data_IF_806823848616
#
_entry.id   IF_806823848616
#
_cell.length_a   1.000
_cell.length_b   1.000
_cell.length_c   1.000
_cell.angle_alpha   90.00
_cell.angle_beta   90.00
_cell.angle_gamma   90.00
#
_symmetry.space_group_name_H-M   'P 1'
#
loop_
_entity.id
_entity.type
_entity.pdbx_description
1 polymer ?
#
# COMPACT_ATOMS: atom_id res chain seq x y z
N UNK A 1 -0.93 0.79 -12.49
CA UNK A 1 -2.22 0.82 -12.55
C UNK A 1 -2.66 2.16 -11.65
N UNK A 2 -3.68 3.23 -12.41
CA UNK A 2 -4.33 4.39 -12.35
C UNK A 2 -4.63 4.25 -10.59
N UNK A 3 -4.39 5.17 -9.70
CA UNK A 3 -5.19 5.08 -8.26
C UNK A 3 -6.49 6.44 -8.90
N UNK A 4 -7.58 5.58 -7.85
CA UNK A 4 -8.66 6.07 -8.18
C UNK A 4 -9.82 6.33 -6.58
N UNK A 5 -10.13 7.17 -6.70
CA UNK A 5 -10.83 7.82 -5.10
C UNK A 5 -11.77 6.29 -4.59
N UNK A 6 -12.47 5.53 -5.34
CA UNK A 6 -12.58 4.31 -4.91
C UNK A 6 -11.74 3.75 -4.42
N UNK A 7 -10.45 2.99 -5.03
CA UNK A 7 -9.06 2.14 -4.08
C UNK A 7 -8.71 3.47 -2.61
N UNK A 8 -8.65 4.20 -2.73
CA UNK A 8 -8.20 5.35 -1.38
C UNK A 8 -8.95 5.03 -0.68
N UNK A 9 -10.14 5.13 -0.92
CA UNK A 9 -11.71 4.92 0.17
C UNK A 9 -11.81 3.38 0.71
N UNK A 10 -11.13 2.54 -0.18
CA UNK A 10 -11.09 0.92 0.29
C UNK A 10 -9.48 1.01 0.92
N UNK A 11 -8.79 1.54 0.68
CA UNK A 11 -7.26 1.68 1.26
C UNK A 11 -7.52 2.29 2.51
N UNK A 12 -8.00 3.40 2.61
CA UNK A 12 -8.55 3.98 4.25
C UNK A 12 -9.34 3.01 5.13
N UNK A 13 -10.19 2.60 5.07
CA UNK A 13 -11.25 1.36 5.58
C UNK A 13 -10.54 0.36 5.73
N UNK A 14 -9.55 -0.08 5.63
CA UNK A 14 -8.62 -1.35 5.29
C UNK A 14 -7.70 -0.80 7.13
N UNK A 15 -7.05 0.23 6.32
CA UNK A 15 -5.91 0.89 7.53
C UNK A 15 -6.34 0.89 8.71
N UNK A 16 -7.93 1.93 9.02
CA UNK A 16 -8.87 2.32 10.01
C UNK A 16 -9.22 0.33 10.71
N UNK A 17 -9.64 -0.26 9.59
CA UNK A 17 -9.91 -1.77 10.42
C UNK A 17 -9.10 -2.78 11.28
N UNK A 18 -8.26 -2.61 11.14
CA UNK A 18 -6.20 -2.96 11.20
C UNK A 18 -5.75 -2.04 12.21
N UNK A 19 -6.91 -0.60 12.57
CA UNK A 19 -6.23 0.07 14.08
C UNK A 19 -5.14 1.04 13.68
N UNK A 20 -4.71 1.17 12.21
CA UNK A 20 -4.05 2.47 11.79
C UNK A 20 -5.04 3.42 11.77
N UNK A 21 -3.97 4.85 11.64
CA UNK A 21 -4.81 6.33 11.43
C UNK A 21 -4.07 6.38 10.23
N UNK A 22 -5.12 7.45 9.79
CA UNK A 22 -4.98 8.00 8.13
C UNK A 22 -4.53 9.85 8.57
N UNK A 23 -3.20 9.91 7.70
CA UNK A 23 -2.79 11.09 8.26
C UNK A 23 -3.36 12.37 7.87
N UNK A 24 -3.24 13.90 8.05
CA UNK A 24 -3.94 14.65 7.96
C UNK A 24 -3.64 14.94 6.19
N UNK A 25 -2.57 15.09 6.14
CA UNK A 25 -2.40 15.19 4.78
C UNK A 25 -2.97 14.19 3.63
N UNK A 26 -3.23 13.31 4.01
CA UNK A 26 -3.55 11.91 3.46
C UNK A 26 -5.62 12.32 3.24
N UNK A 27 -5.76 12.60 4.32
CA UNK A 27 -7.02 12.63 4.61
C UNK A 27 -7.97 14.51 3.90
N UNK A 28 -6.51 15.55 3.79
CA UNK A 28 -7.47 16.45 3.03
C UNK A 28 -7.48 16.53 1.52
N UNK A 29 -6.63 15.65 0.72
CA UNK A 29 -6.55 14.90 -0.39
C UNK A 29 -7.89 14.33 -0.81
N UNK A 30 -8.18 13.42 0.34
CA UNK A 30 -9.39 12.40 -0.10
C UNK A 30 -10.70 12.97 0.24
N UNK A 31 -10.44 14.41 0.73
CA UNK A 31 -11.80 15.63 1.09
C UNK A 31 -11.97 16.17 0.10
N UNK A 32 -10.41 17.02 -0.63
CA UNK A 32 -10.97 17.46 -1.89
C UNK A 32 -11.26 16.54 -3.31
N UNK A 33 -11.41 15.31 -2.89
CA UNK A 33 -11.73 14.54 -3.82
C UNK A 33 -12.72 14.14 -3.69
N UNK A 34 -13.39 14.00 -2.81
CA UNK A 34 -14.72 14.04 -2.36
C UNK A 34 -15.76 15.18 -2.58
N UNK A 35 -14.96 16.50 -2.69
CA UNK A 35 -15.70 18.21 -3.04
C UNK A 35 -15.67 17.90 -4.49
N UNK A 36 -14.69 17.55 -4.85
CA UNK A 36 -14.97 17.61 -6.63
C UNK A 36 -15.82 16.83 -6.97
N UNK A 37 -16.00 15.46 -6.80
CA UNK A 37 -16.82 14.87 -7.15
C UNK A 37 -18.37 15.50 -6.63
N UNK A 38 -18.79 15.68 -5.31
CA UNK A 38 -19.96 16.67 -5.13
C UNK A 38 -20.43 18.25 -5.78
N UNK A 39 -19.01 18.59 -6.30
CA UNK A 39 -18.78 19.66 -7.02
C UNK A 39 -20.32 19.89 -8.39
N UNK A 40 -20.81 20.88 -8.51
CA UNK A 40 -22.17 20.97 -9.09
C UNK A 40 -21.71 22.61 -9.87
N UNK A 41 -21.36 22.74 -10.92
CA UNK A 41 -21.13 24.12 -11.30
C UNK A 41 -22.43 24.63 -11.50
N UNK A 42 -22.82 25.77 -11.21
CA UNK A 42 -24.19 27.03 -11.32
C UNK A 42 -24.31 26.84 -12.51
N UNK A 43 -25.58 26.81 -12.35
CA UNK A 43 -25.85 27.02 -14.13
C UNK A 43 -25.19 28.24 -15.26
N UNK A 44 -24.45 28.24 -16.14
CA UNK A 44 -23.95 29.33 -16.63
C UNK A 44 -24.61 31.25 -16.60
N UNK A 45 -26.24 30.76 -16.47
CA UNK A 45 -26.76 31.92 -16.07
C UNK A 45 -26.45 32.44 -15.10
N UNK A 46 -26.99 31.32 -14.00
CA UNK A 46 -27.02 31.77 -12.59
C UNK A 46 -25.91 32.49 -12.21
N UNK A 47 -24.38 31.95 -12.91
CA UNK A 47 -22.77 32.19 -12.53
C UNK A 47 -23.05 33.60 -13.18
N UNK A 48 -23.53 33.72 -14.25
CA UNK A 48 -23.47 35.34 -14.77
C UNK A 48 -23.57 35.80 -14.23
N UNK A 49 -25.50 35.87 -13.71
CA UNK A 49 -25.96 36.79 -13.13
C UNK A 49 -25.39 37.07 -11.54
N UNK A 50 -24.75 36.32 -10.64
CA UNK A 50 -23.69 36.43 -9.57
C UNK A 50 -22.89 37.01 -9.71
N UNK A 51 -22.09 36.91 -11.09
CA UNK A 51 -20.55 37.86 -11.30
C UNK A 51 -21.34 39.42 -11.58
N UNK A 52 -22.40 39.85 -12.19
CA UNK A 52 -23.39 40.69 -12.03
C UNK A 52 -23.41 41.58 -11.06
N UNK A 53 -23.83 40.96 -10.44
CA UNK A 53 -24.72 40.98 -9.25
C UNK A 53 -23.57 41.81 -7.98
N UNK A 54 -22.40 40.76 -7.85
CA UNK A 54 -21.69 40.85 -7.29
C UNK A 54 -20.31 41.72 -7.55
N UNK A 55 -20.64 42.68 -8.84
CA UNK A 55 -19.59 43.08 -9.77
C UNK A 55 -18.34 42.86 -10.20
N UNK A 56 -18.41 41.44 -10.24
CA UNK A 56 -16.96 40.55 -10.41
C UNK A 56 -17.31 40.56 -12.21
N UNK A 57 -18.52 40.64 -13.32
CA UNK A 57 -18.35 40.69 -14.02
C UNK A 57 -18.08 42.10 -14.52
N UNK A 58 -16.30 42.65 -14.72
CA UNK A 58 -16.69 43.69 -15.84
C UNK A 58 -15.48 43.78 -16.74
N UNK A 59 -15.50 45.11 -17.80
CA UNK A 59 -14.11 44.92 -18.85
C UNK A 59 -13.05 43.86 -18.47
N UNK A 60 -13.01 43.89 -17.55
CA UNK A 60 -11.24 42.70 -17.50
C UNK A 60 -11.53 41.39 -17.39
N UNK A 61 -12.85 40.88 -16.59
CA UNK A 61 -13.26 39.59 -16.36
C UNK A 61 -14.45 38.62 -17.34
N UNK A 62 -15.06 39.91 -18.04
CA UNK A 62 -16.32 39.57 -19.25
C UNK A 62 -15.54 38.14 -20.50
N UNK A 63 -14.88 38.46 -20.57
CA UNK A 63 -14.17 37.15 -21.69
C UNK A 63 -14.37 35.81 -20.48
N UNK A 64 -13.54 35.94 -19.72
CA UNK A 64 -13.08 34.83 -18.68
C UNK A 64 -15.11 33.77 -18.33
N UNK A 65 -16.13 35.26 -17.98
CA UNK A 65 -17.39 34.70 -17.57
C UNK A 65 -18.06 34.11 -18.60
N UNK A 66 -17.67 34.84 -19.96
CA UNK A 66 -18.67 34.68 -20.83
C UNK A 66 -17.96 33.20 -21.79
N UNK A 67 -16.51 32.84 -21.55
CA UNK A 67 -16.14 31.49 -21.92
C UNK A 67 -16.23 30.68 -20.88
N UNK A 68 -16.59 30.69 -20.21
CA UNK A 68 -17.00 29.66 -18.67
C UNK A 68 -18.53 29.37 -19.22
N UNK A 69 -19.28 30.20 -19.44
CA UNK A 69 -20.49 30.19 -19.88
C UNK A 69 -20.94 29.55 -21.01
N UNK A 70 -19.88 29.82 -22.10
CA UNK A 70 -20.06 29.29 -23.72
C UNK A 70 -19.86 27.60 -23.64
N UNK A 71 -18.19 27.15 -22.74
CA UNK A 71 -17.70 26.05 -22.23
C UNK A 71 -19.04 25.08 -22.11
N UNK A 72 -19.49 25.67 -20.67
CA UNK A 72 -20.54 24.85 -20.24
C UNK A 72 -22.32 24.69 -21.67
N UNK A 73 -21.93 25.45 -22.25
CA UNK A 73 -23.36 25.35 -23.24
C UNK A 73 -22.84 24.65 -24.79
N UNK A 74 -21.53 24.17 -24.85
CA UNK A 74 -21.01 23.86 -26.30
C UNK A 74 -20.61 22.52 -25.86
N UNK A 75 -20.16 22.16 -24.69
CA UNK A 75 -19.80 20.70 -24.09
C UNK A 75 -20.46 20.10 -23.04
N UNK A 76 -21.81 19.16 -23.18
CA UNK A 76 -22.19 18.47 -22.62
C UNK A 76 -21.04 17.78 -21.29
N UNK A 77 -20.03 17.62 -21.65
CA UNK A 77 -18.81 17.10 -20.95
C UNK A 77 -17.71 17.46 -20.14
N UNK A 78 -17.89 19.29 -20.25
CA UNK A 78 -17.19 19.73 -19.45
C UNK A 78 -16.96 19.67 -18.14
N UNK A 79 -17.76 19.41 -17.29
CA UNK A 79 -17.78 18.97 -16.05
C UNK A 79 -17.19 17.68 -15.47
N UNK A 80 -17.89 16.80 -16.58
CA UNK A 80 -17.31 15.38 -16.45
C UNK A 80 -15.55 15.34 -16.55
N UNK A 81 -15.51 16.66 -17.48
CA UNK A 81 -13.71 16.45 -18.02
C UNK A 81 -12.90 17.29 -17.01
N UNK A 82 -13.15 18.34 -16.32
CA UNK A 82 -13.19 19.23 -14.98
C UNK A 82 -12.73 18.10 -14.07
N UNK A 83 -13.75 17.15 -13.42
CA UNK A 83 -14.08 16.36 -12.27
C UNK A 83 -12.55 15.61 -12.48
N UNK A 84 -12.46 15.01 -14.06
CA UNK A 84 -11.86 13.87 -14.37
C UNK A 84 -10.13 14.21 -13.98
N UNK A 85 -9.92 15.66 -14.85
CA UNK A 85 -8.56 16.38 -14.84
C UNK A 85 -8.55 16.30 -13.15
N UNK A 86 -8.88 16.60 -12.40
CA UNK A 86 -9.23 17.34 -11.04
C UNK A 86 -8.83 16.26 -10.11
N UNK A 87 -9.39 15.18 -10.46
CA UNK A 87 -9.63 13.86 -9.68
C UNK A 87 -8.29 12.97 -10.03
N UNK A 88 -7.68 12.89 -11.36
CA UNK A 88 -6.37 12.33 -11.98
C UNK A 88 -5.05 13.16 -10.76
N UNK A 89 -4.77 14.72 -11.00
CA UNK A 89 -4.30 15.31 -10.54
C UNK A 89 -4.17 15.23 -8.77
N UNK A 90 -5.53 15.11 -7.92
CA UNK A 90 -5.49 14.64 -6.49
C UNK A 90 -4.94 13.22 -6.18
N UNK A 91 -5.18 12.55 -7.24
CA UNK A 91 -5.29 10.72 -7.04
C UNK A 91 -3.47 10.76 -7.20
N UNK A 92 -2.70 11.67 -7.96
CA UNK A 92 -1.11 11.54 -8.64
C UNK A 92 -0.72 12.29 -7.30
N UNK A 93 -1.11 13.27 -6.82
CA UNK A 93 -0.43 14.02 -5.50
C UNK A 93 -0.63 13.35 -4.41
N UNK A 94 -1.81 11.91 -3.97
CA UNK A 94 -1.99 11.09 -3.02
C UNK A 94 -0.67 10.53 -3.26
N UNK A 95 -0.49 9.54 -4.12
CA UNK A 95 0.35 8.60 -4.84
C UNK A 95 1.61 9.51 -4.50
N UNK A 96 1.79 10.67 -4.32
CA UNK A 96 3.02 11.62 -3.64
C UNK A 96 3.34 11.21 -2.26
N UNK A 97 2.26 11.37 -2.11
CA UNK A 97 2.12 11.60 -0.52
C UNK A 97 2.39 10.64 0.17
N UNK A 98 1.92 9.16 0.07
CA UNK A 98 1.84 8.11 0.46
C UNK A 98 3.33 7.24 0.36
N UNK A 99 4.03 7.80 -0.73
CA UNK A 99 5.09 7.65 -1.37
C UNK A 99 6.62 8.10 -0.33
N UNK A 100 5.97 9.34 0.59
CA UNK A 100 7.39 9.94 1.09
C UNK A 100 6.65 9.45 2.91
N UNK A 101 6.46 10.94 3.98
CA UNK A 101 6.56 10.84 5.00
C UNK A 101 5.27 10.59 5.90
N UNK A 102 4.19 10.93 5.01
CA UNK A 102 2.73 10.26 5.18
C UNK A 102 2.40 8.74 4.96
N UNK A 103 2.92 8.33 4.68
CA UNK A 103 3.17 6.81 4.02
C UNK A 103 3.92 6.41 5.07
N UNK A 104 5.02 6.83 5.65
CA UNK A 104 5.99 6.58 6.80
C UNK A 104 4.69 6.94 7.98
N UNK A 105 4.19 7.60 8.59
CA UNK A 105 3.27 7.87 9.81
C UNK A 105 2.15 6.77 9.71
N UNK A 106 1.44 6.80 8.63
CA UNK A 106 0.41 5.88 8.46
C UNK A 106 1.05 4.31 8.78
N UNK A 107 1.88 3.89 8.41
CA UNK A 107 2.75 2.27 8.48
C UNK A 107 2.86 2.44 10.24
N UNK A 108 3.66 3.42 10.40
CA UNK A 108 3.92 3.59 12.32
C UNK A 108 2.70 3.39 12.82
N UNK A 109 1.76 3.94 12.49
CA UNK A 109 0.14 3.74 13.33
C UNK A 109 -0.13 1.96 13.55
N UNK A 110 -0.16 1.19 12.21
CA UNK A 110 0.02 -0.03 12.03
C UNK A 110 0.74 -0.87 12.60
N UNK A 111 2.00 -0.23 12.66
CA UNK A 111 2.71 -1.18 13.49
C UNK A 111 2.15 -2.26 15.26
N UNK A 112 1.87 -1.30 15.49
CA UNK A 112 1.35 -2.25 17.15
C UNK A 112 0.35 -3.26 17.15
N UNK A 113 -0.59 -3.47 15.88
CA UNK A 113 -1.51 -4.28 15.20
C UNK A 113 -0.64 -5.14 14.81
N UNK A 114 0.35 -5.26 13.74
CA UNK A 114 1.16 -5.71 13.19
C UNK A 114 2.00 -6.68 14.44
N UNK A 115 2.68 -5.88 14.85
CA UNK A 115 3.57 -6.81 16.09
C UNK A 115 3.07 -7.51 17.06
N UNK A 116 1.80 -7.01 17.90
CA UNK A 116 0.89 -7.69 18.46
C UNK A 116 0.54 -9.04 18.08
N UNK A 117 0.17 -9.33 16.56
CA UNK A 117 -0.49 -10.11 15.40
C UNK A 117 0.90 -11.44 15.51
N UNK A 118 1.86 -10.52 15.32
CA UNK A 118 3.41 -11.57 15.06
C UNK A 118 3.54 -12.53 16.28
N UNK A 119 3.59 -11.58 17.59
CA UNK A 119 3.58 -11.92 18.72
C UNK A 119 3.18 -12.81 19.48
N UNK A 120 1.62 -12.51 19.23
CA UNK A 120 0.70 -13.70 19.20
C UNK A 120 1.10 -15.47 18.33
N UNK A 121 1.54 -15.31 16.96
CA UNK A 121 2.08 -16.56 16.23
C UNK A 121 3.21 -16.79 17.00
N UNK A 122 4.14 -15.99 17.52
CA UNK A 122 5.76 -16.64 17.95
C UNK A 122 5.23 -17.45 19.83
N UNK A 123 4.12 -16.98 20.03
CA UNK A 123 3.76 -16.96 21.66
C UNK A 123 3.67 -18.56 21.23
N UNK A 124 2.16 -19.09 19.90
CA UNK A 124 1.65 -19.88 19.87
C UNK A 124 3.30 -20.81 19.55
N UNK A 125 3.88 -20.65 18.84
CA UNK A 125 5.09 -21.12 18.12
C UNK A 125 6.14 -21.82 19.15
N UNK A 126 6.15 -21.17 20.66
CA UNK A 126 7.52 -21.45 21.20
C UNK A 126 6.48 -22.27 22.43
N UNK A 127 4.93 -22.58 22.39
CA UNK A 127 4.23 -23.83 23.15
C UNK A 127 4.43 -24.32 22.58
N UNK A 128 3.90 -25.03 21.13
CA UNK A 128 3.97 -26.43 20.28
C UNK A 128 4.70 -25.98 18.66
N UNK A 129 4.59 -27.11 18.29
CA UNK A 129 5.16 -26.97 16.76
C UNK A 129 4.11 -26.42 15.84
N UNK A 130 4.07 -26.21 14.84
CA UNK A 130 3.01 -25.05 13.98
C UNK A 130 2.47 -26.37 13.52
N UNK A 131 2.75 -27.59 13.37
CA UNK A 131 1.87 -28.68 12.77
C UNK A 131 1.41 -29.83 14.14
N UNK A 132 1.30 -29.18 15.24
CA UNK A 132 0.62 -29.96 16.43
C UNK A 132 -0.50 -30.33 15.78
N UNK A 133 -0.53 -31.87 16.30
CA UNK A 133 -2.14 -31.76 16.40
C UNK A 133 -3.19 -31.32 17.31
N UNK A 134 -4.47 -31.43 17.14
CA UNK A 134 -5.17 -30.66 18.33
C UNK A 134 -5.69 -31.70 19.85
N UNK A 135 -5.15 -32.66 19.71
CA UNK A 135 -5.04 -33.71 21.15
C UNK A 135 -3.88 -33.15 21.36
N UNK A 136 -2.79 -33.31 20.92
CA UNK A 136 -1.29 -33.05 21.23
C UNK A 136 -1.04 -31.56 22.19
N UNK A 137 -1.66 -30.80 21.70
CA UNK A 137 -2.05 -29.27 22.19
C UNK A 137 -2.83 -29.42 23.64
N UNK A 138 -4.17 -30.46 23.85
CA UNK A 138 -4.89 -30.44 24.74
C UNK A 138 -4.31 -30.99 25.57
N UNK A 139 -3.34 -31.78 25.79
CA UNK A 139 -2.28 -32.42 26.55
C UNK A 139 -0.63 -31.22 26.98
N UNK A 140 -0.86 -30.42 26.52
CA UNK A 140 0.25 -29.31 27.14
C UNK A 140 -0.54 -28.32 27.46
N UNK A 141 -1.80 -28.30 28.00
CA UNK A 141 -2.35 -27.30 29.01
C UNK A 141 -3.45 -26.52 28.34
N UNK A 142 -3.91 -25.50 29.33
CA UNK A 142 -4.98 -24.82 28.98
C UNK A 142 -4.41 -23.46 28.10
N UNK A 143 -3.26 -23.27 28.86
CA UNK A 143 -2.59 -21.51 28.11
C UNK A 143 -1.67 -22.05 26.62
N UNK A 144 -1.87 -23.44 25.91
CA UNK A 144 -1.52 -23.98 24.85
C UNK A 144 -2.74 -23.89 24.35
N UNK A 145 -3.94 -23.95 24.80
CA UNK A 145 -5.04 -23.95 23.92
C UNK A 145 -5.27 -22.92 23.63
N UNK A 146 -5.46 -21.81 24.33
CA UNK A 146 -5.79 -20.58 24.40
C UNK A 146 -4.93 -19.97 22.89
N UNK A 147 -3.44 -20.00 23.66
CA UNK A 147 -2.81 -19.56 22.37
C UNK A 147 -2.86 -20.48 20.23
N UNK A 148 -3.35 -21.66 20.72
CA UNK A 148 -3.78 -22.55 19.45
C UNK A 148 -5.13 -21.73 19.14
N UNK A 149 -6.12 -21.37 19.87
CA UNK A 149 -7.43 -20.83 19.57
C UNK A 149 -7.02 -19.39 18.82
N UNK A 150 -6.16 -18.84 19.68
CA UNK A 150 -5.84 -17.57 19.11
C UNK A 150 -5.39 -17.10 17.31
N UNK A 151 -4.64 -18.40 17.14
CA UNK A 151 -4.01 -18.29 16.00
C UNK A 151 -4.75 -17.26 14.48
N UNK A 152 -6.10 -18.29 14.52
CA UNK A 152 -6.70 -17.70 13.44
C UNK A 152 -6.77 -16.24 13.34
N UNK A 153 -7.50 -15.33 14.08
CA UNK A 153 -7.25 -14.37 14.64
C UNK A 153 -6.16 -13.30 14.08
N UNK A 154 -5.13 -13.32 14.53
CA UNK A 154 -3.44 -13.22 14.74
C UNK A 154 -3.46 -13.20 12.81
N UNK A 155 -3.42 -14.60 12.27
CA UNK A 155 -2.99 -14.96 11.18
C UNK A 155 -4.34 -13.78 10.07
N UNK A 156 -5.10 -13.81 10.67
CA UNK A 156 -6.81 -12.94 9.75
C UNK A 156 -5.85 -11.70 9.72
N UNK A 157 -5.40 -10.98 10.71
CA UNK A 157 -4.62 -9.20 10.60
C UNK A 157 -3.49 -9.05 10.18
N UNK A 158 -2.83 -10.24 10.11
CA UNK A 158 -1.85 -9.73 8.80
C UNK A 158 -1.78 -10.52 7.53
N UNK A 159 -3.13 -11.44 7.36
CA UNK A 159 -3.32 -11.68 6.16
C UNK A 159 -3.91 -10.20 5.17
N UNK A 160 -4.69 -9.68 6.53
CA UNK A 160 -5.38 -8.27 5.74
C UNK A 160 -4.50 -7.29 5.16
N UNK A 161 -3.58 -6.78 6.51
CA UNK A 161 -1.98 -5.89 6.13
C UNK A 161 -1.51 -5.94 5.09
N UNK A 162 -0.97 -7.10 4.44
CA UNK A 162 -0.53 -8.33 3.68
C UNK A 162 -1.73 -7.91 2.13
N UNK A 163 -2.51 -8.49 1.58
CA UNK A 163 -3.52 -7.98 0.77
C UNK A 163 -3.86 -6.62 0.65
N UNK A 164 -4.48 -5.88 1.70
CA UNK A 164 -5.25 -4.98 1.28
C UNK A 164 -4.18 -3.64 1.64
N UNK A 165 -3.49 -3.61 2.41
CA UNK A 165 -2.57 -2.62 2.56
C UNK A 165 -1.28 -2.63 2.12
N UNK A 166 -0.22 -3.75 2.62
CA UNK A 166 0.77 -3.25 1.53
C UNK A 166 1.07 -3.83 0.21
N UNK A 167 -0.47 -4.72 -0.10
CA UNK A 167 -0.87 -4.72 -1.58
C UNK A 167 -0.94 -3.70 -2.43
N UNK A 168 -1.91 -2.73 -1.86
CA UNK A 168 -2.15 -1.61 -2.61
C UNK A 168 -0.77 -0.76 -2.29
N UNK A 169 0.27 -0.69 -1.33
CA UNK A 169 0.92 0.14 -0.83
C UNK A 169 2.30 -0.28 -2.42
N UNK A 170 1.99 -1.22 -2.17
CA UNK A 170 2.75 -1.83 -3.93
C UNK A 170 2.52 -1.21 -4.88
N UNK A 171 1.28 -1.25 -5.19
CA UNK A 171 0.86 -0.69 -6.13
C UNK A 171 1.08 1.00 -6.68
N UNK A 172 0.64 1.26 -5.50
CA UNK A 172 0.82 3.01 -5.07
C UNK A 172 1.97 3.05 -5.55
N UNK A 173 2.77 2.80 -4.90
CA UNK A 173 4.55 3.14 -4.95
C UNK A 173 5.18 2.30 -6.22
N UNK A 174 4.24 1.51 -7.29
CA UNK A 174 4.92 0.88 -8.39
C UNK A 174 4.96 2.04 -9.23
N UNK A 175 5.44 2.81 -9.56
CA UNK A 175 6.69 2.83 -10.43
C UNK A 175 7.54 1.89 -10.31
N UNK A 176 7.58 0.62 -11.32
CA UNK A 176 8.24 -0.42 -11.19
C UNK A 176 9.82 0.21 -11.31
N UNK A 177 11.10 -0.72 -10.80
CA UNK A 177 11.73 -0.47 -11.33
C UNK A 177 11.98 0.33 -13.12
N UNK A 178 12.14 1.83 -13.07
CA UNK A 178 12.16 2.31 -14.32
C UNK A 178 13.58 3.12 -14.25
N UNK A 179 14.21 3.21 -13.16
CA UNK A 179 15.79 4.02 -12.53
C UNK A 179 16.61 3.37 -13.42
N UNK A 180 16.51 1.97 -13.65
CA UNK A 180 17.73 0.96 -14.66
C UNK A 180 17.21 0.27 -15.55
N UNK A 181 17.37 0.15 -16.72
CA UNK A 181 17.15 -1.10 -17.42
C UNK A 181 16.36 -2.17 -17.60
N UNK A 182 14.88 -2.49 -17.54
CA UNK A 182 14.40 -4.09 -17.01
C UNK A 182 14.38 -4.52 -15.31
N UNK A 183 12.72 -4.84 -15.03
CA UNK A 183 12.85 -5.48 -13.98
C UNK A 183 13.50 -6.78 -14.17
N UNK A 184 14.57 -7.32 -13.47
CA UNK A 184 15.18 -8.77 -13.35
C UNK A 184 14.99 -9.49 -11.95
N UNK A 185 13.64 -8.86 -11.60
CA UNK A 185 13.36 -10.43 -10.64
C UNK A 185 12.03 -10.21 -11.29
N UNK A 186 11.58 -11.62 -12.03
CA UNK A 186 10.22 -12.35 -12.20
C UNK A 186 9.33 -12.50 -11.92
N UNK A 187 9.06 -11.47 -10.12
CA UNK A 187 8.48 -11.20 -9.46
C UNK A 187 8.52 -10.18 -8.75
N UNK A 188 8.58 -8.89 -9.33
CA UNK A 188 9.13 -7.62 -8.71
C UNK A 188 8.08 -7.13 -7.68
N UNK A 189 6.58 -7.51 -7.83
CA UNK A 189 5.75 -6.99 -6.84
C UNK A 189 5.61 -7.63 -5.58
N UNK A 190 6.22 -9.13 -5.33
CA UNK A 190 6.12 -9.82 -4.32
C UNK A 190 7.32 -9.44 -3.63
N UNK A 191 8.69 -9.39 -4.20
CA UNK A 191 9.78 -8.55 -3.77
C UNK A 191 9.57 -7.22 -2.61
N UNK A 192 8.82 -6.69 -3.49
CA UNK A 192 8.08 -5.24 -3.24
C UNK A 192 7.38 -5.42 -1.62
N UNK A 193 6.98 -6.32 -1.56
CA UNK A 193 5.76 -6.93 -0.43
C UNK A 193 6.82 -7.23 0.92
N UNK A 194 7.80 -8.25 0.29
CA UNK A 194 8.61 -8.35 1.27
C UNK A 194 9.20 -7.79 1.80
N UNK A 195 9.86 -6.38 1.05
CA UNK A 195 10.90 -5.52 1.95
C UNK A 195 10.02 -4.69 2.44
N UNK A 196 8.43 -5.15 2.49
CA UNK A 196 7.39 -4.00 3.21
C UNK A 196 7.37 -5.46 4.71
N UNK A 197 8.13 -5.96 5.38
CA UNK A 197 7.66 -6.93 6.08
C UNK A 197 9.29 -7.61 6.72
N UNK A 198 10.01 -7.03 5.99
CA UNK A 198 11.54 -7.48 6.65
C UNK A 198 12.79 -6.08 6.94
N UNK A 199 13.42 -5.88 8.23
CA UNK A 199 14.07 -5.24 8.58
C UNK A 199 15.41 -5.29 7.58
N UNK A 200 16.06 -6.04 7.05
CA UNK A 200 17.04 -5.99 6.41
C UNK A 200 17.05 -7.14 5.58
N UNK A 201 17.92 -6.67 4.46
CA UNK A 201 18.28 -8.03 3.56
C UNK A 201 18.81 -9.16 3.97
N UNK A 202 17.94 -10.87 4.25
CA UNK A 202 19.31 -11.87 4.17
C UNK A 202 18.18 -12.93 3.49
N UNK A 203 19.76 -13.64 2.93
CA UNK A 203 19.16 -14.28 1.94
C UNK A 203 18.76 -13.84 0.69
N UNK A 204 18.61 -14.96 -0.28
CA UNK A 204 18.22 -14.83 -1.44
C UNK A 204 16.74 -14.61 -1.48
N UNK A 205 16.45 -13.11 -2.00
CA UNK A 205 15.01 -12.77 -2.39
C UNK A 205 14.13 -14.07 -2.99
N UNK A 206 14.76 -15.06 -3.93
CA UNK A 206 13.83 -15.69 -4.89
C UNK A 206 13.63 -16.78 -3.46
N UNK A 207 14.39 -17.17 -2.55
CA UNK A 207 14.29 -17.93 -1.12
C UNK A 207 12.88 -17.81 -0.71
N UNK A 208 12.48 -16.18 -0.34
CA UNK A 208 11.82 -15.07 0.55
C UNK A 208 10.60 -16.03 -0.18
N UNK A 209 10.52 -15.04 -1.58
CA UNK A 209 9.47 -15.43 -2.41
C UNK A 209 9.28 -16.59 -2.61
N UNK A 210 9.68 -17.78 -2.44
CA UNK A 210 9.68 -19.22 -2.19
C UNK A 210 8.17 -19.37 -1.03
N UNK A 211 8.74 -18.91 -0.28
CA UNK A 211 7.92 -18.44 1.11
C UNK A 211 7.27 -17.92 1.08
N UNK A 212 6.24 -17.33 0.72
CA UNK A 212 5.03 -16.23 0.28
C UNK A 212 3.99 -17.51 -0.63
N UNK A 213 4.64 -18.44 -1.44
CA UNK A 213 3.71 -19.29 -2.25
C UNK A 213 2.46 -19.68 -1.14
N UNK A 214 1.57 -19.83 -1.85
CA UNK A 214 0.34 -20.68 -1.16
C UNK A 214 0.70 -22.23 -0.66
N UNK A 215 0.66 -22.04 0.58
CA UNK A 215 0.79 -23.53 1.23
C UNK A 215 -0.54 -24.49 1.10
N UNK A 216 -0.26 -25.27 -0.39
CA UNK A 216 -0.93 -26.28 -0.89
C UNK A 216 -0.88 -27.16 0.24
N UNK A 217 -0.53 -27.63 1.38
CA UNK A 217 -0.87 -28.62 2.22
C UNK A 217 -1.58 -27.31 3.18
N UNK A 218 -3.17 -28.00 4.10
CA UNK A 218 -3.50 -27.63 4.99
C UNK A 218 -2.89 -27.81 6.41
N UNK A 219 -1.57 -28.34 6.43
CA UNK A 219 -0.80 -28.34 7.57
C UNK A 219 -0.22 -27.46 8.32
N UNK A 220 -0.08 -26.22 8.03
CA UNK A 220 0.49 -24.51 8.44
C UNK A 220 -0.40 -23.77 9.27
N UNK A 221 -1.19 -23.97 10.10
CA UNK A 221 -2.59 -23.07 10.91
C UNK A 221 -2.20 -21.51 10.36
N UNK A 222 -0.83 -21.72 10.87
CA UNK A 222 -0.32 -20.04 10.64
C UNK A 222 -0.34 -19.55 9.38
N UNK A 223 0.05 -20.75 8.45
CA UNK A 223 -0.25 -20.24 6.46
C UNK A 223 1.57 -19.92 6.65
N UNK A 224 1.95 -18.93 5.56
CA UNK A 224 2.79 -18.71 4.82
C UNK A 224 3.67 -17.54 6.28
N UNK A 225 3.06 -17.23 7.23
CA UNK A 225 3.93 -16.20 8.13
C UNK A 225 4.43 -17.58 8.99
N UNK A 226 4.38 -18.68 8.99
CA UNK A 226 5.16 -19.37 9.34
C UNK A 226 6.35 -19.28 9.33
N UNK A 227 6.61 -19.98 8.12
CA UNK A 227 7.88 -19.90 7.07
C UNK A 227 8.42 -18.74 6.93
N UNK A 228 7.97 -17.58 6.59
CA UNK A 228 8.12 -16.70 6.66
C UNK A 228 8.77 -16.23 8.17
N UNK A 229 8.28 -16.15 9.33
CA UNK A 229 9.03 -16.16 10.61
C UNK A 229 9.79 -17.06 10.92
N UNK A 230 10.51 -18.26 10.17
CA UNK A 230 11.82 -18.99 10.06
C UNK A 230 12.64 -18.41 9.24
N UNK A 231 12.22 -17.68 8.50
CA UNK A 231 13.56 -17.06 7.20
C UNK A 231 13.97 -16.29 8.17
N UNK A 232 13.63 -15.06 8.49
CA UNK A 232 13.41 -14.08 8.86
C UNK A 232 12.93 -13.05 9.92
N UNK A 233 13.27 -12.08 10.66
CA UNK A 233 12.63 -11.57 11.59
C UNK A 233 11.72 -10.46 10.66
N UNK A 234 10.23 -10.73 11.21
CA UNK A 234 9.68 -10.07 11.01
C UNK A 234 9.66 -8.70 11.32
N UNK A 235 8.60 -7.26 10.55
CA UNK A 235 8.56 -6.10 10.97
C UNK A 235 7.93 -5.20 10.07
N UNK A 236 7.24 -4.46 9.71
CA UNK A 236 6.50 -3.95 9.44
C UNK A 236 7.34 -2.53 9.12
N UNK A 237 7.81 -2.38 7.63
CA UNK A 237 8.70 -1.10 7.60
C UNK A 237 7.67 -0.12 6.76
N UNK A 238 8.03 0.81 7.26
CA UNK A 238 7.82 2.01 6.39
C UNK A 238 8.13 2.29 4.86
N UNK A 239 7.02 2.73 3.93
CA UNK A 239 7.68 3.29 2.56
C UNK A 239 9.28 3.54 2.09
N UNK A 240 9.83 4.32 3.33
CA UNK A 240 11.02 4.70 3.04
C UNK A 240 12.40 3.82 3.72
N UNK A 241 11.55 3.06 4.89
CA UNK A 241 12.37 2.18 5.33
C UNK A 241 12.61 0.87 4.05
N UNK A 242 11.21 0.31 3.51
CA UNK A 242 11.11 -0.81 2.77
C UNK A 242 12.17 -0.03 1.17
N UNK A 243 12.25 0.80 0.86
CA UNK A 243 12.59 1.49 -0.14
C UNK A 243 14.41 0.96 -0.21
N UNK A 244 15.06 1.48 1.16
CA UNK A 244 16.48 1.37 1.63
C UNK A 244 16.61 0.07 1.50
N UNK A 245 15.77 -0.75 1.93
CA UNK A 245 15.93 -2.54 2.30
C UNK A 245 16.20 -3.21 0.73
N UNK A 246 15.08 -2.31 0.14
CA UNK A 246 15.24 -2.98 -1.73
C UNK A 246 16.42 -2.39 -2.31
N UNK A 247 16.71 -1.03 -2.07
CA UNK A 247 18.10 -0.57 -2.73
C UNK A 247 19.46 -1.40 -2.22
N UNK A 248 19.72 -1.96 -1.26
CA UNK A 248 20.67 -2.94 -0.55
C UNK A 248 20.65 -4.36 -1.37
N UNK A 249 19.02 -4.80 -1.60
CA UNK A 249 19.47 -6.12 -2.24
C UNK A 249 19.82 -5.88 -3.93
N UNK A 250 19.15 -5.03 -4.77
CA UNK A 250 19.43 -4.50 -5.47
C UNK A 250 21.44 -4.04 -5.45
N UNK A 251 22.06 -3.49 -4.97
CA UNK A 251 23.35 -3.21 -4.94
C UNK A 251 24.00 -4.48 -4.96
N UNK A 252 23.70 -5.60 -4.27
CA UNK A 252 24.29 -6.67 -3.84
C UNK A 252 24.27 -7.42 -5.12
N UNK A 253 22.90 -7.43 -5.56
CA UNK A 253 22.70 -8.34 -6.96
C UNK A 253 23.91 -7.72 -7.91
N UNK A 254 23.72 -6.60 -8.37
CA UNK A 254 24.94 -5.81 -9.25
C UNK A 254 26.34 -6.34 -8.67
N UNK A 255 26.71 -6.48 -7.74
CA UNK A 255 27.81 -6.79 -7.15
C UNK A 255 28.04 -8.07 -7.51
N UNK A 256 27.42 -9.05 -7.43
CA UNK A 256 27.42 -10.32 -7.63
C UNK A 256 27.72 -10.83 -8.80
N UNK A 257 26.27 -9.61 -9.91
CA UNK A 257 26.94 -10.23 -11.14
C UNK A 257 28.06 -9.77 -11.76
N UNK A 258 28.36 -8.57 -11.48
CA UNK A 258 30.01 -7.57 -11.70
C UNK A 258 31.25 -9.19 -11.81
N UNK A 259 31.08 -9.36 -10.43
CA UNK A 259 32.06 -10.96 -10.01
C UNK A 259 31.99 -11.97 -10.87
N UNK A 260 30.81 -12.28 -11.20
CA UNK A 260 30.66 -13.26 -12.21
C UNK A 260 31.24 -13.03 -13.82
N UNK A 261 30.56 -11.89 -14.18
CA UNK A 261 31.15 -11.55 -15.03
C UNK A 261 32.73 -11.75 -15.55
N UNK A 262 33.37 -11.07 -14.45
CA UNK A 262 35.07 -10.65 -13.86
C UNK A 262 35.45 -12.28 -14.51
N UNK A 263 34.89 -12.85 -13.77
CA UNK A 263 35.01 -14.57 -13.44
C UNK A 263 35.43 -15.24 -14.57
N UNK A 264 34.42 -14.83 -15.46
CA UNK A 264 33.79 -16.08 -16.62
C UNK A 264 34.54 -14.93 -18.06
N UNK A 265 35.45 -14.28 -17.82
CA UNK A 265 36.15 -13.16 -19.11
C UNK A 265 37.74 -14.05 -18.19
N UNK A 266 38.37 -14.15 -17.34
CA UNK A 266 39.08 -14.66 -16.80
C UNK A 266 39.66 -15.88 -16.77
N UNK A 267 38.49 -16.56 -17.66
CA UNK A 267 39.27 -18.16 -17.70
C UNK A 267 38.85 -18.64 -19.43
#
# INVERSE_FOLDING_TARGET
MTLSAASIKRFHNAVTTNGGTIPETLLGITDNLEAINAWQPAPAGAALTAALSNGKFNAKTAAQHLDGALAEVHDPNHVAKVRGTATLALCTQYEQEIKGAAGDELVESLRPSFDAALEGLRTAAGMFSLNAAPDQILELGHDAVDAYNAIPNHRLVLDRMWHDIIGWLVVATGDGPQVLGQPRIDRVADALRLVMVMPAPRGSLTDLTNAIEPVTTNRLRVGHWGRLMSLTPLHLNSPSEARTVLDAYLEDADASMAAQLAASHSS
#
